data_IF_749073118509
#
_entry.id   IF_749073118509
#
_cell.length_a   1.000
_cell.length_b   1.000
_cell.length_c   1.000
_cell.angle_alpha   90.00
_cell.angle_beta   90.00
_cell.angle_gamma   90.00
#
_symmetry.space_group_name_H-M   'P 1'
#
loop_
_entity.id
_entity.type
_entity.pdbx_description
1 polymer ?
#
# COMPACT_ATOMS: atom_id res chain seq x y z
N UNK A 1 2.69 -7.99 -10.08
CA UNK A 1 2.78 -6.53 -9.65
C UNK A 1 3.37 -4.83 -9.89
N UNK A 2 2.89 -3.86 -9.79
CA UNK A 2 2.78 -2.60 -10.35
C UNK A 2 4.84 -2.40 -9.99
N UNK A 3 4.88 -1.86 -11.32
CA UNK A 3 6.24 -1.34 -11.32
C UNK A 3 7.41 -2.58 -11.11
N UNK A 4 6.94 -3.48 -11.15
CA UNK A 4 7.98 -4.95 -10.82
C UNK A 4 8.06 -6.32 -11.43
N UNK A 5 7.36 -6.76 -11.09
CA UNK A 5 7.36 -8.13 -12.02
C UNK A 5 5.90 -8.95 -12.36
N UNK A 6 5.94 -9.62 -13.60
CA UNK A 6 4.42 -10.20 -13.79
C UNK A 6 4.71 -11.66 -12.41
N UNK A 7 3.28 -12.01 -12.13
CA UNK A 7 3.22 -13.13 -11.33
C UNK A 7 2.47 -13.87 -11.49
N UNK A 8 2.11 -15.48 -11.39
CA UNK A 8 0.87 -16.51 -11.15
C UNK A 8 0.84 -16.12 -9.51
N UNK A 9 -0.45 -16.03 -9.43
CA UNK A 9 -1.31 -16.09 -7.71
C UNK A 9 -1.99 -17.30 -7.58
N UNK A 10 -1.49 -18.23 -6.92
CA UNK A 10 -2.59 -19.66 -6.63
C UNK A 10 -3.27 -19.13 -4.78
N UNK A 11 -4.08 -18.61 -5.19
CA UNK A 11 -5.29 -18.06 -3.62
C UNK A 11 -5.24 -18.96 -3.33
N UNK A 12 -5.81 -20.74 -3.74
CA UNK A 12 -6.12 -21.74 -2.99
C UNK A 12 -4.96 -22.24 -2.33
N UNK A 13 -3.71 -21.89 -2.61
CA UNK A 13 -2.25 -22.17 -1.93
C UNK A 13 -1.65 -21.50 -0.90
N UNK A 14 -2.03 -20.49 -1.53
CA UNK A 14 -1.61 -18.40 -1.02
C UNK A 14 -0.09 -18.71 -1.52
N UNK A 15 0.18 -19.02 -2.67
CA UNK A 15 1.74 -19.25 -3.35
C UNK A 15 1.55 -18.04 -4.33
N UNK A 16 2.82 -17.47 -4.49
CA UNK A 16 3.18 -16.21 -5.73
C UNK A 16 4.23 -16.72 -6.90
N UNK A 17 4.02 -16.38 -8.05
CA UNK A 17 5.24 -17.56 -8.55
C UNK A 17 5.20 -16.39 -9.70
N UNK A 18 6.88 -16.44 -9.81
CA UNK A 18 7.19 -14.91 -10.67
C UNK A 18 7.17 -16.14 -12.02
N UNK A 19 6.99 -15.01 -13.24
CA UNK A 19 6.69 -15.42 -14.42
C UNK A 19 7.68 -14.69 -15.20
N UNK A 20 8.13 -13.44 -15.57
CA UNK A 20 8.66 -12.75 -16.26
C UNK A 20 8.85 -11.35 -16.01
N UNK A 21 9.63 -10.70 -16.93
CA UNK A 21 9.87 -9.30 -16.13
C UNK A 21 9.51 -8.26 -17.56
N UNK A 22 8.44 -8.61 -18.26
CA UNK A 22 7.77 -7.83 -19.60
C UNK A 22 7.00 -6.95 -19.04
N UNK A 23 6.75 -5.80 -19.94
CA UNK A 23 5.69 -4.91 -19.54
C UNK A 23 4.61 -5.33 -20.42
N UNK A 24 3.82 -5.77 -19.59
CA UNK A 24 2.28 -6.06 -20.47
C UNK A 24 1.27 -5.19 -20.02
N UNK A 25 1.20 -4.34 -20.91
CA UNK A 25 0.33 -3.17 -20.55
C UNK A 25 -1.55 -3.30 -19.93
N UNK A 26 -2.12 -4.28 -20.44
CA UNK A 26 -3.60 -5.33 -20.35
C UNK A 26 -3.62 -6.29 -19.01
N UNK A 27 -2.73 -6.34 -18.28
CA UNK A 27 -2.76 -7.23 -17.52
C UNK A 27 -2.95 -6.36 -16.36
N UNK A 28 -3.89 -7.10 -15.31
CA UNK A 28 -4.40 -6.31 -13.93
C UNK A 28 -2.61 -6.32 -12.81
N UNK A 29 -2.90 -4.57 -12.16
CA UNK A 29 -1.70 -4.52 -11.60
C UNK A 29 -2.54 -4.95 -10.13
N UNK A 30 -1.38 -4.64 -9.27
CA UNK A 30 -1.60 -5.28 -7.72
C UNK A 30 -0.37 -4.06 -6.98
N UNK A 31 -0.60 -3.22 -6.18
CA UNK A 31 0.23 -3.01 -5.09
C UNK A 31 1.35 -3.36 -4.73
N UNK A 32 2.38 -3.45 -3.89
CA UNK A 32 3.21 -4.29 -3.36
C UNK A 32 4.19 -3.85 -2.64
N UNK A 33 4.68 -4.21 -1.48
CA UNK A 33 5.66 -4.17 -0.46
C UNK A 33 6.65 -5.25 -0.40
N UNK A 34 7.99 -4.52 -0.34
CA UNK A 34 9.07 -5.43 0.57
C UNK A 34 8.56 -5.51 2.02
N UNK A 35 8.75 -6.82 2.10
CA UNK A 35 8.36 -7.32 3.46
C UNK A 35 9.48 -6.93 4.90
N UNK A 36 10.63 -6.47 4.30
CA UNK A 36 11.95 -5.88 5.24
C UNK A 36 11.56 -3.96 5.24
N UNK A 37 11.07 -3.46 4.11
CA UNK A 37 10.87 -2.04 4.08
C UNK A 37 9.51 -1.67 4.37
N UNK A 38 9.03 -2.04 5.25
CA UNK A 38 7.67 -1.84 5.72
C UNK A 38 7.11 -1.20 6.95
N UNK A 39 5.94 -0.40 6.91
CA UNK A 39 6.02 -0.02 8.82
C UNK A 39 4.20 -0.22 9.00
N UNK A 40 4.31 -0.28 10.37
CA UNK A 40 2.75 -0.73 10.75
C UNK A 40 2.12 0.58 10.70
N UNK A 41 0.53 0.56 10.11
CA UNK A 41 -0.07 1.87 9.33
C UNK A 41 -1.41 1.62 10.57
N UNK A 42 -2.18 2.74 11.01
CA UNK A 42 -3.27 2.86 10.63
C UNK A 42 -4.07 3.96 10.36
N UNK A 43 -5.22 3.53 9.65
CA UNK A 43 -6.05 4.08 9.07
C UNK A 43 -7.41 4.32 9.57
N UNK A 44 -7.64 5.84 10.29
CA UNK A 44 -8.94 6.09 10.60
C UNK A 44 -10.10 6.68 9.24
N UNK A 45 -11.15 5.86 8.91
CA UNK A 45 -12.00 6.37 7.82
C UNK A 45 -12.92 7.02 8.34
N UNK A 46 -13.68 7.55 7.41
CA UNK A 46 -14.91 9.37 7.78
C UNK A 46 -15.43 8.44 8.90
N UNK A 47 -16.06 7.47 8.72
CA UNK A 47 -17.22 6.25 10.02
C UNK A 47 -16.45 6.03 11.24
N UNK A 48 -15.64 6.76 11.57
CA UNK A 48 -14.55 6.81 12.35
C UNK A 48 -14.06 5.13 12.82
N UNK A 49 -14.19 4.10 11.52
CA UNK A 49 -13.59 3.05 11.72
C UNK A 49 -11.97 2.66 11.90
N UNK A 50 -11.67 1.84 12.19
CA UNK A 50 -10.16 1.74 12.00
C UNK A 50 -9.42 0.55 11.22
N UNK A 51 -8.69 0.77 10.06
CA UNK A 51 -7.95 0.16 9.39
C UNK A 51 -6.52 -0.58 9.59
N UNK A 52 -6.26 -1.43 10.05
CA UNK A 52 -4.78 -1.83 10.18
C UNK A 52 -4.16 -2.18 8.73
N UNK A 53 -2.96 -2.04 8.90
CA UNK A 53 -1.91 -2.53 7.59
C UNK A 53 -0.22 -2.19 7.90
N UNK A 54 -0.21 -1.72 6.36
CA UNK A 54 1.35 -1.70 6.43
C UNK A 54 1.38 -0.46 5.25
N UNK A 55 2.58 0.56 5.46
CA UNK A 55 2.64 1.26 4.37
C UNK A 55 4.32 1.29 4.01
N UNK A 56 4.70 1.59 3.07
CA UNK A 56 6.06 1.70 2.88
C UNK A 56 7.03 2.71 3.68
N UNK A 57 8.18 2.36 4.22
CA UNK A 57 9.42 3.33 5.06
C UNK A 57 9.31 4.48 4.51
N UNK A 58 9.12 5.10 3.21
CA UNK A 58 9.32 6.80 2.85
C UNK A 58 8.06 7.32 3.14
N UNK A 59 7.20 7.08 3.72
CA UNK A 59 6.08 7.73 4.36
C UNK A 59 6.08 7.98 5.73
N UNK A 60 7.25 7.78 6.50
CA UNK A 60 7.98 8.35 7.64
C UNK A 60 8.77 9.99 7.18
N UNK A 61 8.91 10.15 6.08
CA UNK A 61 9.80 11.34 5.37
C UNK A 61 8.89 12.49 5.08
N UNK A 62 7.25 11.85 4.80
CA UNK A 62 6.30 12.71 4.52
C UNK A 62 6.06 13.95 5.86
N UNK A 63 5.38 15.04 5.51
CA UNK A 63 5.80 16.03 6.53
C UNK A 63 3.87 15.95 7.40
N UNK A 64 4.16 15.59 8.58
CA UNK A 64 2.85 15.68 9.43
C UNK A 64 1.34 16.84 8.63
N UNK A 65 0.07 16.35 8.35
CA UNK A 65 -0.28 16.59 7.76
C UNK A 65 -0.52 16.79 6.01
N UNK A 66 0.48 16.17 5.95
CA UNK A 66 0.70 16.31 3.90
C UNK A 66 -0.61 15.05 3.70
N UNK A 67 -1.02 15.28 2.65
CA UNK A 67 -1.54 14.56 1.89
C UNK A 67 -0.76 13.44 1.11
N UNK A 68 -1.34 12.27 1.17
CA UNK A 68 -0.20 11.09 0.16
C UNK A 68 -1.51 9.93 -0.61
N UNK A 69 -1.10 9.57 -1.55
CA UNK A 69 -1.49 8.74 -2.33
C UNK A 69 -1.26 7.22 -2.24
N UNK A 70 -2.03 6.70 -1.75
CA UNK A 70 -1.94 4.83 -1.13
C UNK A 70 -2.55 4.56 -2.05
N UNK A 71 -1.86 3.74 -3.21
CA UNK A 71 -2.07 3.35 -4.63
C UNK A 71 -2.74 2.66 -4.65
N UNK A 72 -4.44 2.60 -4.83
CA UNK A 72 -5.33 1.51 -5.36
C UNK A 72 -6.13 1.48 -4.05
N UNK A 73 -5.62 2.40 -3.05
CA UNK A 73 -6.50 2.26 -1.95
C UNK A 73 -6.94 4.02 -1.60
N UNK A 74 -6.46 5.07 -1.90
CA UNK A 74 -7.48 6.16 -2.06
C UNK A 74 -6.01 7.33 -1.33
N UNK A 75 -6.25 8.94 -1.41
CA UNK A 75 -5.77 9.49 -0.45
C UNK A 75 -5.59 9.50 0.69
N UNK A 76 -4.55 9.82 1.90
CA UNK A 76 -4.37 10.01 3.28
C UNK A 76 -4.17 11.05 3.58
N UNK A 77 -4.26 11.79 4.77
CA UNK A 77 -3.82 12.58 5.21
C UNK A 77 -2.67 11.99 6.66
N UNK A 78 -1.52 12.00 6.87
CA UNK A 78 -0.77 11.54 7.48
C UNK A 78 -0.87 12.81 9.22
N UNK A 79 -1.01 12.32 9.53
CA UNK A 79 -1.60 12.80 11.53
C UNK A 79 -0.58 12.33 12.00
N UNK A 80 0.07 10.92 12.71
CA UNK A 80 1.17 10.99 13.57
C UNK A 80 2.37 9.95 12.24
N UNK A 81 3.27 9.86 13.25
CA UNK A 81 4.19 9.07 12.20
C UNK A 81 4.77 7.97 13.23
N UNK A 82 4.73 7.79 14.62
CA UNK A 82 5.00 6.63 15.39
C UNK A 82 4.13 6.27 16.78
N UNK A 83 3.09 5.80 16.82
CA UNK A 83 2.84 5.07 15.37
C UNK A 83 2.66 5.40 14.16
N UNK A 84 2.29 5.35 13.27
CA UNK A 84 1.92 5.39 11.85
C UNK A 84 0.02 5.86 11.65
N UNK A 85 -0.41 6.82 11.86
CA UNK A 85 -1.94 7.19 11.78
C UNK A 85 -2.00 7.69 10.51
N UNK A 86 -2.75 7.75 9.74
CA UNK A 86 -3.66 8.31 8.60
C UNK A 86 -5.52 8.52 8.48
N UNK A 87 -5.40 9.73 8.08
CA UNK A 87 -7.22 9.93 7.77
C UNK A 87 -7.13 9.45 6.23
N UNK A 88 -8.02 8.76 6.51
CA UNK A 88 -8.59 8.88 4.89
C UNK A 88 -9.52 9.98 4.49
N UNK A 89 -9.24 10.13 3.03
CA UNK A 89 -9.83 11.54 2.08
C UNK A 89 -10.78 11.19 1.63
N UNK A 90 -9.93 10.79 0.49
CA UNK A 90 -10.74 10.27 -0.52
C UNK A 90 -10.06 8.77 -1.59
N UNK A 91 -10.98 8.52 -2.65
CA UNK A 91 -10.68 7.51 -3.63
C UNK A 91 -10.90 8.07 -4.77
#
# INVERSE_FOLDING_TARGET
>A
LKGLFNVNIDAAKKTLEFTNDKVMQEMPKIHWLPADQSVTCKIVMPDASELNGVAEKNVLDETVNNVVQFERFGFVRIDAKEPLVAYFAHR
#
